data_IF_579063633107
#
_entry.id   IF_579063633107
#
_cell.length_a   1.000
_cell.length_b   1.000
_cell.length_c   1.000
_cell.angle_alpha   90.00
_cell.angle_beta   90.00
_cell.angle_gamma   90.00
#
_symmetry.space_group_name_H-M   'P 1'
#
loop_
_entity.id
_entity.type
_entity.pdbx_description
1 polymer ?
#
# COMPACT_ATOMS: atom_id res chain seq x y z
N UNK A 1 -25.58 83.98 -22.17
CA UNK A 1 -24.29 84.70 -21.97
C UNK A 1 -23.99 84.56 -20.37
N UNK A 2 -23.12 84.25 -19.92
CA UNK A 2 -21.81 83.53 -19.83
C UNK A 2 -21.58 82.44 -19.16
N UNK A 3 -21.03 81.69 -19.29
CA UNK A 3 -19.98 81.06 -19.83
C UNK A 3 -18.99 80.38 -18.75
N UNK A 4 -19.03 79.02 -18.63
CA UNK A 4 -17.93 77.60 -18.39
C UNK A 4 -16.63 77.74 -17.78
N UNK A 5 -16.67 78.39 -16.51
CA UNK A 5 -15.38 77.51 -16.17
C UNK A 5 -15.31 76.44 -15.66
N UNK A 6 -13.99 75.20 -15.74
CA UNK A 6 -13.68 74.04 -15.13
C UNK A 6 -12.84 74.50 -14.61
N UNK A 7 -12.65 73.91 -13.02
CA UNK A 7 -11.47 73.86 -12.60
C UNK A 7 -10.74 71.89 -11.93
N UNK A 8 -10.20 72.00 -12.76
CA UNK A 8 -9.83 70.72 -12.60
C UNK A 8 -8.86 70.75 -11.40
N UNK A 9 -8.73 69.57 -10.25
CA UNK A 9 -7.65 69.50 -9.12
C UNK A 9 -7.87 67.95 -8.73
N UNK A 10 -6.68 67.32 -9.30
CA UNK A 10 -5.69 66.42 -9.00
C UNK A 10 -6.18 65.22 -7.59
N UNK A 11 -6.70 64.57 -8.05
CA UNK A 11 -6.29 63.43 -6.85
C UNK A 11 -4.83 63.76 -5.80
N UNK A 12 -5.08 63.08 -4.46
CA UNK A 12 -4.25 62.78 -3.54
C UNK A 12 -5.02 61.46 -2.79
N UNK A 13 -4.72 59.87 -3.52
CA UNK A 13 -5.09 59.08 -2.75
C UNK A 13 -3.31 58.91 -1.73
N UNK A 14 -4.48 59.12 -0.27
CA UNK A 14 -3.56 59.08 0.30
C UNK A 14 -3.52 57.30 0.85
N UNK A 15 -2.76 56.53 0.64
CA UNK A 15 -2.40 55.10 0.65
C UNK A 15 -1.68 55.46 2.12
N UNK A 16 -2.48 54.74 2.78
CA UNK A 16 -1.83 53.86 4.10
C UNK A 16 -1.88 52.43 4.24
N UNK A 17 -1.34 51.79 3.45
CA UNK A 17 -1.44 50.28 3.74
C UNK A 17 -0.81 50.13 5.09
N UNK A 18 -2.16 49.60 5.82
CA UNK A 18 -1.98 48.64 6.85
C UNK A 18 -2.90 47.43 6.46
N UNK A 19 -2.34 46.98 5.32
CA UNK A 19 -2.77 45.46 5.43
C UNK A 19 -1.73 44.24 6.45
N UNK A 20 -1.91 44.65 7.34
CA UNK A 20 -1.83 43.13 7.93
C UNK A 20 -2.48 42.53 7.62
N UNK A 21 -2.11 41.04 6.00
CA UNK A 21 -3.06 40.52 6.20
C UNK A 21 -2.72 39.40 7.34
N UNK A 22 -3.88 39.02 7.67
CA UNK A 22 -4.41 38.07 9.20
C UNK A 22 -4.13 36.39 7.80
N UNK A 23 -2.58 36.12 8.31
CA UNK A 23 -2.34 35.07 7.69
C UNK A 23 -3.95 33.34 7.42
N UNK A 24 -4.08 33.44 6.15
CA UNK A 24 -5.34 32.95 6.25
C UNK A 24 -5.71 31.28 6.82
N UNK A 25 -4.78 30.68 6.93
CA UNK A 25 -4.59 29.52 7.02
C UNK A 25 -3.47 29.65 8.82
N UNK A 26 -3.22 30.67 9.41
CA UNK A 26 -2.97 30.32 10.99
C UNK A 26 -1.61 29.51 11.22
N UNK A 27 -1.16 29.33 10.27
CA UNK A 27 0.07 27.98 10.62
C UNK A 27 1.43 28.88 10.47
N UNK A 28 2.55 28.03 11.63
CA UNK A 28 3.46 28.36 11.42
C UNK A 28 4.38 27.89 11.02
N UNK A 29 5.32 27.94 10.22
CA UNK A 29 6.40 27.51 9.10
C UNK A 29 7.09 27.80 8.26
N UNK A 30 7.54 26.81 6.98
CA UNK A 30 8.45 27.70 6.22
C UNK A 30 7.35 27.74 5.05
N UNK A 31 6.38 26.92 5.19
CA UNK A 31 5.75 27.17 4.10
C UNK A 31 4.43 28.26 3.91
N UNK A 32 4.55 28.72 2.58
CA UNK A 32 3.55 30.03 2.14
C UNK A 32 2.00 29.99 2.08
N UNK A 33 1.11 31.00 2.61
CA UNK A 33 -0.38 30.74 2.82
C UNK A 33 -0.55 30.18 1.12
N UNK A 34 0.04 31.11 0.19
CA UNK A 34 -0.21 30.82 -1.29
C UNK A 34 0.40 29.36 -1.69
N UNK A 35 1.31 28.72 -0.70
CA UNK A 35 1.16 27.23 -1.09
C UNK A 35 0.33 26.53 -0.70
N UNK A 36 0.19 26.85 0.62
CA UNK A 36 -0.78 26.16 1.13
C UNK A 36 -2.07 26.13 0.56
N UNK A 37 -2.92 27.17 0.06
CA UNK A 37 -3.98 27.45 -0.82
C UNK A 37 -3.47 26.80 -2.27
N UNK A 38 -2.62 26.46 -2.87
CA UNK A 38 -2.37 26.15 -4.25
C UNK A 38 -2.39 24.67 -4.04
N UNK A 39 -1.61 23.94 -3.18
CA UNK A 39 -1.95 22.76 -3.04
C UNK A 39 -3.11 22.11 -2.47
N UNK A 40 -3.89 22.67 -1.28
CA UNK A 40 -4.84 22.08 -0.94
C UNK A 40 -6.00 22.09 -2.26
N UNK A 41 -6.33 23.12 -2.99
CA UNK A 41 -6.83 23.15 -4.07
C UNK A 41 -6.60 22.62 -5.45
N UNK A 42 -5.29 22.29 -5.27
CA UNK A 42 -4.87 21.15 -6.24
C UNK A 42 -5.38 19.48 -6.01
N UNK A 43 -5.06 19.24 -4.66
CA UNK A 43 -5.63 17.86 -3.97
C UNK A 43 -7.02 18.00 -4.10
N UNK A 44 -8.13 18.91 -3.87
CA UNK A 44 -9.19 18.89 -4.19
C UNK A 44 -9.90 18.80 -5.24
N UNK A 45 -8.98 19.28 -6.02
CA UNK A 45 -9.46 19.23 -7.52
C UNK A 45 -9.68 17.97 -8.23
N UNK A 46 -8.22 17.08 -8.10
CA UNK A 46 -7.96 15.78 -8.78
C UNK A 46 -9.19 15.20 -7.61
N UNK A 47 -9.28 15.40 -6.16
CA UNK A 47 -10.69 14.55 -6.09
C UNK A 47 -11.92 14.27 -6.60
N UNK A 48 -12.10 15.89 -6.63
CA UNK A 48 -13.75 16.27 -7.55
C UNK A 48 -13.56 15.38 -8.45
N UNK A 49 -12.55 15.50 -9.60
CA UNK A 49 -12.47 15.09 -10.84
C UNK A 49 -12.80 13.53 -10.52
N UNK A 50 -12.42 12.93 -9.93
CA UNK A 50 -12.33 11.82 -9.59
C UNK A 50 -13.62 10.94 -9.20
N UNK A 51 -14.47 11.75 -8.45
CA UNK A 51 -16.20 12.11 -8.02
C UNK A 51 -16.96 11.95 -9.71
N UNK A 52 -16.13 12.12 -10.44
CA UNK A 52 -16.76 12.65 -11.35
C UNK A 52 -16.22 12.07 -13.00
N UNK A 53 -15.37 10.92 -12.60
CA UNK A 53 -14.44 10.04 -13.68
C UNK A 53 -13.60 11.09 -14.26
N UNK A 54 -11.94 10.34 -14.59
CA UNK A 54 -10.97 11.25 -15.08
C UNK A 54 -10.06 10.55 -15.91
N UNK A 55 -9.19 11.19 -16.83
CA UNK A 55 -7.98 10.13 -17.39
C UNK A 55 -6.96 10.98 -16.66
N UNK A 56 -6.00 10.02 -16.47
CA UNK A 56 -4.86 10.03 -15.91
C UNK A 56 -3.76 10.46 -17.55
N UNK A 57 -3.32 11.47 -17.77
CA UNK A 57 -2.34 11.20 -18.88
C UNK A 57 -0.74 11.05 -18.74
N UNK A 58 0.02 10.16 -18.97
CA UNK A 58 1.89 10.57 -18.83
C UNK A 58 2.22 10.08 -19.94
N UNK A 59 3.18 10.89 -20.50
CA UNK A 59 3.80 11.03 -21.89
C UNK A 59 2.69 10.39 -23.22
N UNK A 60 2.37 9.63 -24.02
CA UNK A 60 1.40 9.49 -24.58
C UNK A 60 0.43 8.31 -24.31
N UNK A 61 0.45 8.05 -22.84
CA UNK A 61 -0.53 7.28 -22.50
C UNK A 61 -1.49 7.57 -21.59
N UNK A 62 -2.62 6.89 -21.68
CA UNK A 62 -4.20 7.42 -20.79
C UNK A 62 -4.26 6.21 -20.19
N UNK A 63 -4.86 6.66 -19.11
CA UNK A 63 -5.63 5.41 -18.11
C UNK A 63 -6.91 6.89 -17.68
N UNK A 64 -8.03 5.89 -18.00
CA UNK A 64 -9.40 6.09 -17.00
C UNK A 64 -9.68 5.50 -15.78
N UNK A 65 -9.84 6.97 -14.88
CA UNK A 65 -9.70 6.35 -13.32
C UNK A 65 -11.47 6.06 -13.16
N UNK A 66 -12.24 4.97 -12.66
CA UNK A 66 -13.00 4.97 -12.38
C UNK A 66 -13.60 6.03 -11.59
N UNK A 67 -14.78 6.12 -11.17
CA UNK A 67 -15.76 7.70 -10.57
C UNK A 67 -15.57 6.89 -8.45
N UNK A 68 -15.04 7.68 -7.79
CA UNK A 68 -15.04 7.52 -6.44
C UNK A 68 -16.49 8.09 -5.98
N UNK A 69 -16.65 6.95 -4.81
CA UNK A 69 -17.88 7.32 -3.73
C UNK A 69 -17.09 7.71 -2.56
N UNK A 70 -17.52 7.94 -2.24
CA UNK A 70 -16.62 8.15 -0.17
C UNK A 70 -15.61 9.37 -0.35
N UNK A 71 -15.39 9.67 -1.06
CA UNK A 71 -13.97 10.64 -1.45
C UNK A 71 -13.85 11.77 -0.37
N UNK A 72 -13.56 11.77 0.64
CA UNK A 72 -13.63 12.80 1.62
C UNK A 72 -12.72 14.29 0.73
N UNK A 73 -12.87 15.61 1.07
CA UNK A 73 -12.63 17.00 1.12
C UNK A 73 -11.38 17.27 2.24
N UNK A 74 -10.14 17.39 1.53
CA UNK A 74 -9.17 17.20 2.62
C UNK A 74 -9.05 19.03 3.14
N UNK A 75 -8.35 19.01 4.09
CA UNK A 75 -8.55 20.39 5.04
C UNK A 75 -7.33 20.66 5.77
N UNK A 76 -6.50 21.88 5.56
CA UNK A 76 -5.13 22.29 5.79
C UNK A 76 -5.29 21.62 7.22
N UNK A 77 -3.74 21.41 7.81
CA UNK A 77 -3.77 20.72 9.33
C UNK A 77 -2.28 21.52 9.35
N UNK A 78 -2.25 21.88 10.38
CA UNK A 78 -0.91 22.65 11.10
C UNK A 78 -0.16 21.99 11.41
N UNK A 79 -0.35 21.17 12.51
CA UNK A 79 0.00 20.37 13.02
C UNK A 79 1.07 18.94 11.62
N UNK A 80 -0.05 18.61 10.72
CA UNK A 80 0.75 17.50 9.91
C UNK A 80 1.75 18.68 9.18
N UNK A 81 1.69 19.95 8.77
CA UNK A 81 2.68 20.67 8.10
C UNK A 81 3.96 20.69 9.20
N UNK A 82 3.82 21.21 10.34
CA UNK A 82 5.26 21.02 10.97
C UNK A 82 5.46 19.71 11.41
N UNK A 83 4.91 18.55 11.21
CA UNK A 83 5.27 17.28 11.37
C UNK A 83 6.18 17.23 10.00
N UNK A 84 5.96 17.44 8.62
CA UNK A 84 6.21 17.44 7.91
C UNK A 84 7.53 18.60 7.14
N UNK A 85 7.37 19.23 8.32
CA UNK A 85 8.89 20.10 8.01
C UNK A 85 9.72 19.14 9.11
N UNK A 86 9.42 18.28 10.10
CA UNK A 86 10.34 17.84 10.50
C UNK A 86 11.04 16.60 9.72
N UNK A 87 10.19 15.92 9.20
CA UNK A 87 10.50 14.87 8.28
C UNK A 87 11.26 15.19 7.20
N UNK A 88 11.17 16.72 6.43
CA UNK A 88 11.66 17.36 4.99
C UNK A 88 13.26 17.67 5.95
N UNK A 89 13.57 17.86 7.26
CA UNK A 89 14.57 18.44 7.65
C UNK A 89 15.78 16.74 8.14
N UNK A 90 15.09 16.07 8.15
CA UNK A 90 15.64 14.77 8.54
C UNK A 90 16.79 14.15 7.32
N UNK A 91 17.84 13.58 7.24
CA UNK A 91 18.95 13.14 6.41
C UNK A 91 18.78 11.91 6.13
N UNK A 92 17.88 10.82 6.27
CA UNK A 92 17.00 9.89 5.99
C UNK A 92 15.60 9.65 6.06
N UNK A 93 15.09 9.13 4.65
CA UNK A 93 14.12 9.09 4.15
C UNK A 93 13.02 8.40 5.27
N UNK A 94 13.95 7.20 5.65
CA UNK A 94 13.40 5.56 6.36
C UNK A 94 12.80 6.33 8.00
N UNK A 95 13.33 7.05 8.28
CA UNK A 95 13.77 7.82 10.01
C UNK A 95 12.31 8.29 9.75
N UNK A 96 12.04 9.25 9.04
CA UNK A 96 10.99 9.85 8.66
C UNK A 96 9.46 9.05 8.71
N UNK A 97 9.61 7.88 7.66
CA UNK A 97 8.32 6.90 7.78
C UNK A 97 8.40 6.57 8.76
N UNK A 98 9.80 6.04 9.82
CA UNK A 98 9.34 5.04 11.09
C UNK A 98 8.93 6.27 12.23
N UNK A 99 9.63 7.42 11.74
CA UNK A 99 9.03 8.19 13.11
C UNK A 99 7.25 8.43 13.08
N UNK A 100 6.61 8.61 11.54
CA UNK A 100 5.81 9.09 11.31
C UNK A 100 4.75 7.69 10.40
N UNK A 101 4.75 6.94 10.75
CA UNK A 101 4.13 5.84 10.48
C UNK A 101 2.94 5.43 10.32
N UNK A 102 2.03 6.16 11.49
CA UNK A 102 0.54 6.68 11.01
C UNK A 102 -0.22 7.58 10.05
N UNK A 103 0.72 8.29 9.31
CA UNK A 103 0.62 9.30 8.19
C UNK A 103 0.44 8.47 7.12
N UNK A 104 -0.07 8.94 6.25
CA UNK A 104 0.37 9.35 4.50
C UNK A 104 1.56 9.93 3.98
N UNK A 105 2.22 9.57 3.63
CA UNK A 105 3.44 10.51 2.57
C UNK A 105 3.68 10.61 1.37
N UNK A 106 3.70 11.92 0.73
CA UNK A 106 4.33 11.90 -0.29
C UNK A 106 5.56 13.06 -0.02
N UNK A 107 6.74 12.53 -1.14
CA UNK A 107 7.87 13.29 -1.25
C UNK A 107 8.27 13.32 -2.82
N UNK A 108 8.63 14.61 -3.23
CA UNK A 108 9.23 14.96 -4.15
C UNK A 108 10.32 15.82 -4.59
N UNK A 109 10.37 16.25 -5.52
CA UNK A 109 10.75 17.32 -5.74
C UNK A 109 10.49 17.49 -7.50
N UNK A 110 11.05 19.28 -7.57
CA UNK A 110 10.70 19.23 -9.07
C UNK A 110 11.92 20.77 -9.49
N UNK A 111 12.63 20.13 -10.70
CA UNK A 111 13.87 21.03 -11.11
C UNK A 111 13.30 22.08 -12.21
N UNK A 112 13.72 23.08 -11.75
CA UNK A 112 12.93 24.22 -13.44
C UNK A 112 14.36 23.51 -14.46
N UNK A 113 13.61 23.64 -15.62
CA UNK A 113 14.19 23.55 -16.99
C UNK A 113 14.21 24.74 -17.47
N UNK A 114 15.37 25.81 -18.04
CA UNK A 114 15.31 26.97 -18.40
C UNK A 114 14.37 27.02 -19.75
N UNK A 115 13.62 26.33 -20.41
CA UNK A 115 12.46 26.72 -21.10
C UNK A 115 11.44 27.46 -20.54
N UNK A 116 11.04 27.48 -19.44
CA UNK A 116 10.17 27.79 -18.92
C UNK A 116 9.98 29.23 -18.28
N UNK A 117 9.33 30.58 -18.90
CA UNK A 117 9.65 31.36 -18.90
C UNK A 117 8.83 32.19 -17.61
N UNK A 118 9.05 31.36 -16.60
CA UNK A 118 8.04 31.41 -15.48
C UNK A 118 8.79 31.59 -14.35
N UNK A 119 8.86 32.26 -13.03
CA UNK A 119 9.64 31.68 -12.01
C UNK A 119 9.12 30.47 -11.21
N UNK A 120 10.27 29.72 -10.62
CA UNK A 120 9.87 28.33 -10.01
C UNK A 120 8.90 28.45 -8.86
N UNK A 121 8.85 29.52 -8.30
CA UNK A 121 7.69 29.69 -6.87
C UNK A 121 6.38 30.01 -7.68
N UNK A 122 6.35 30.22 -9.11
CA UNK A 122 4.74 30.24 -9.50
C UNK A 122 4.31 28.95 -10.46
N UNK A 123 5.48 27.92 -10.70
CA UNK A 123 5.38 26.62 -11.38
C UNK A 123 6.06 25.38 -10.21
N UNK A 124 6.81 25.76 -9.54
CA UNK A 124 7.34 24.37 -8.92
C UNK A 124 6.63 23.33 -8.81
N UNK A 125 5.70 23.80 -7.20
CA UNK A 125 4.74 23.42 -6.26
C UNK A 125 3.86 22.67 -7.34
N UNK A 126 2.94 23.23 -7.80
CA UNK A 126 2.05 23.01 -9.34
C UNK A 126 2.57 21.70 -10.49
N UNK A 127 4.34 22.01 -10.71
CA UNK A 127 4.60 21.06 -11.79
C UNK A 127 4.77 19.89 -10.86
N UNK A 128 5.40 19.48 -9.66
CA UNK A 128 5.45 18.36 -8.68
C UNK A 128 4.24 17.82 -8.40
N UNK A 129 2.97 18.52 -8.36
CA UNK A 129 1.83 17.88 -7.72
C UNK A 129 1.00 16.94 -9.42
N UNK A 130 0.92 17.78 -10.21
CA UNK A 130 1.00 16.87 -11.60
C UNK A 130 1.89 16.00 -11.41
N UNK A 131 3.39 15.67 -11.50
CA UNK A 131 3.89 15.00 -11.08
C UNK A 131 3.45 13.90 -10.39
N UNK A 132 3.20 13.80 -9.42
CA UNK A 132 2.82 12.99 -8.52
C UNK A 132 1.47 12.20 -8.77
N UNK A 133 0.47 13.14 -9.21
CA UNK A 133 -0.72 12.60 -10.11
C UNK A 133 -0.20 11.73 -11.16
N UNK A 134 0.82 12.09 -12.19
CA UNK A 134 0.74 11.27 -13.45
C UNK A 134 1.51 9.91 -12.86
N UNK A 135 1.62 9.45 -12.11
CA UNK A 135 1.95 8.24 -11.19
C UNK A 135 0.35 7.30 -11.63
N UNK A 136 -0.31 7.46 -11.49
CA UNK A 136 -1.51 6.71 -11.01
C UNK A 136 -1.76 6.30 -12.70
N UNK A 137 -0.84 6.66 -13.97
CA UNK A 137 -1.26 5.73 -14.82
C UNK A 137 -0.98 4.32 -14.78
N UNK A 138 0.08 4.03 -13.68
CA UNK A 138 0.16 2.58 -13.74
C UNK A 138 -1.03 2.07 -12.75
N UNK A 139 -1.71 3.14 -12.28
CA UNK A 139 -2.83 2.58 -11.02
C UNK A 139 -3.95 1.29 -11.28
N UNK A 140 -4.33 0.25 -10.52
CA UNK A 140 -5.26 -0.80 -10.53
C UNK A 140 -6.41 -0.39 -10.54
N UNK A 141 -6.89 0.15 -11.83
CA UNK A 141 -8.59 0.37 -11.92
C UNK A 141 -9.50 -0.67 -11.26
N UNK A 142 -8.71 -1.81 -11.79
CA UNK A 142 -9.74 -2.91 -10.80
C UNK A 142 -10.21 -2.86 -9.08
N UNK A 143 -8.80 -3.50 -9.18
CA UNK A 143 -9.17 -3.29 -7.51
C UNK A 143 -9.04 -2.15 -6.67
N UNK A 144 -8.51 -1.21 -7.50
CA UNK A 144 -8.17 0.41 -6.81
C UNK A 144 -7.22 0.30 -5.47
N UNK A 145 -6.29 -0.61 -5.36
CA UNK A 145 -5.67 -0.98 -4.63
C UNK A 145 -3.98 -0.32 -4.52
N UNK A 146 -3.51 -0.03 -3.42
CA UNK A 146 -2.19 0.50 -3.27
C UNK A 146 -1.31 -0.89 -3.56
N UNK A 147 -0.84 -1.04 -4.95
CA UNK A 147 -0.12 -2.39 -5.45
C UNK A 147 1.08 -2.03 -5.77
N UNK A 148 1.78 -1.12 -6.21
CA UNK A 148 3.20 -0.50 -6.05
C UNK A 148 3.58 0.75 -5.68
N UNK A 149 4.43 0.85 -5.40
CA UNK A 149 6.00 2.13 -4.75
C UNK A 149 5.84 3.14 -5.33
N UNK A 150 5.38 3.30 -6.72
CA UNK A 150 6.03 3.86 -8.08
C UNK A 150 4.69 4.50 -8.38
N UNK A 151 3.71 4.47 -7.54
CA UNK A 151 2.31 4.96 -7.17
C UNK A 151 2.15 5.45 -5.94
N UNK A 152 3.25 5.59 -4.78
CA UNK A 152 3.39 6.28 -3.43
C UNK A 152 2.53 7.76 -3.59
N UNK A 153 2.83 8.50 -4.52
CA UNK A 153 2.39 9.84 -4.56
C UNK A 153 0.70 9.93 -4.77
N UNK A 154 0.87 9.53 -5.93
CA UNK A 154 -1.26 9.38 -6.48
C UNK A 154 -1.94 8.82 -5.69
N UNK A 155 -1.21 7.55 -4.96
CA UNK A 155 -2.14 7.06 -3.81
C UNK A 155 -3.06 7.78 -2.09
N UNK A 156 -2.05 8.40 -2.09
CA UNK A 156 -1.90 9.36 -1.27
C UNK A 156 -2.70 10.36 -1.21
N UNK A 157 -2.58 11.09 -2.77
CA UNK A 157 -3.32 12.13 -3.37
C UNK A 157 -5.07 11.81 -3.67
N UNK A 158 -4.91 10.74 -4.00
CA UNK A 158 -6.04 9.57 -4.44
C UNK A 158 -7.34 9.15 -3.24
N UNK A 159 -6.51 8.53 -1.73
CA UNK A 159 -6.75 8.08 -1.00
C UNK A 159 -8.38 8.99 -0.50
N UNK A 160 -9.75 8.14 -0.90
CA UNK A 160 -10.84 8.36 -0.78
C UNK A 160 -11.50 8.61 0.81
N UNK A 161 -10.36 8.17 1.65
CA UNK A 161 -10.69 8.55 3.16
C UNK A 161 -9.80 9.83 3.69
N UNK A 162 -8.84 9.97 3.12
CA UNK A 162 -7.64 11.57 4.24
C UNK A 162 -8.56 12.27 4.07
N UNK A 163 -8.71 13.01 5.17
CA UNK A 163 -9.97 14.45 5.37
C UNK A 163 -9.26 15.62 6.31
N UNK A 164 -7.65 15.43 6.22
CA UNK A 164 -6.11 16.30 6.28
C UNK A 164 -5.25 15.97 5.44
N UNK A 165 -4.29 17.17 5.50
CA UNK A 165 -3.07 16.97 4.36
C UNK A 165 -2.32 18.14 5.35
N UNK A 166 -0.90 18.17 5.78
CA UNK A 166 0.15 19.36 5.67
C UNK A 166 0.99 19.28 5.06
N UNK A 167 1.68 20.12 4.81
CA UNK A 167 3.51 20.23 3.85
C UNK A 167 3.93 20.87 4.15
N UNK A 168 5.30 20.75 4.14
CA UNK A 168 6.17 21.60 3.73
C UNK A 168 6.89 21.36 2.19
N UNK A 169 7.11 23.25 2.40
CA UNK A 169 7.93 23.39 0.71
C UNK A 169 9.25 24.11 0.82
N UNK A 170 9.72 23.35 0.43
CA UNK A 170 11.52 24.37 0.68
C UNK A 170 12.27 24.50 -1.07
N UNK A 171 11.88 25.96 -1.63
CA UNK A 171 12.55 25.96 -2.79
C UNK A 171 14.12 26.35 -2.29
N UNK A 172 15.56 25.51 -3.26
CA UNK A 172 16.69 25.73 -3.03
C UNK A 172 17.13 25.84 -4.49
N UNK A 173 17.33 27.46 -4.55
CA UNK A 173 17.70 27.08 -6.15
C UNK A 173 16.70 27.38 -6.94
N UNK A 174 17.23 26.58 -8.16
CA UNK A 174 16.25 25.78 -9.00
C UNK A 174 14.88 24.88 -8.55
N UNK A 175 14.95 24.73 -7.42
CA UNK A 175 14.43 23.38 -7.22
C UNK A 175 13.13 23.27 -5.84
N UNK A 176 12.07 23.17 -6.58
CA UNK A 176 11.15 23.06 -5.68
C UNK A 176 11.17 21.69 -4.67
N UNK A 177 10.99 21.64 -3.35
CA UNK A 177 11.16 20.27 -2.79
C UNK A 177 9.43 20.21 -1.98
N UNK A 178 8.85 19.43 -2.02
CA UNK A 178 7.57 19.06 -1.31
C UNK A 178 7.85 17.77 -0.76
N UNK A 179 7.38 18.00 0.95
CA UNK A 179 6.91 16.60 1.19
C UNK A 179 5.27 16.54 2.42
N UNK A 180 4.61 15.96 1.60
CA UNK A 180 3.10 16.26 2.41
C UNK A 180 3.13 15.12 3.27
N UNK A 181 1.99 15.15 4.44
CA UNK A 181 1.67 14.45 5.35
C UNK A 181 0.27 14.29 5.05
N UNK A 182 -0.55 12.93 5.13
CA UNK A 182 -2.05 13.07 5.18
C UNK A 182 -2.38 12.35 6.88
N UNK A 183 -3.85 13.05 7.72
CA UNK A 183 -4.01 12.01 8.60
C UNK A 183 -3.91 10.54 8.44
N UNK A 184 -4.34 9.56 7.59
CA UNK A 184 -4.06 8.44 7.52
C UNK A 184 -2.77 7.69 6.46
N UNK A 185 -2.14 6.47 6.89
CA UNK A 185 -1.56 5.79 6.34
C UNK A 185 -1.86 5.36 4.84
N UNK A 186 -1.05 5.22 3.95
CA UNK A 186 -1.41 4.18 2.58
C UNK A 186 -0.33 3.10 2.94
N UNK A 187 -0.76 1.98 2.99
CA UNK A 187 -0.41 0.84 3.79
C UNK A 187 -0.45 -0.36 2.31
N UNK A 188 0.10 -1.12 2.02
CA UNK A 188 0.19 -1.90 1.00
C UNK A 188 -0.87 -2.79 0.73
N UNK A 189 -1.71 -2.84 -0.29
CA UNK A 189 -2.77 -3.28 -0.72
C UNK A 189 -3.98 -2.68 -0.37
N UNK A 190 -3.69 -1.31 0.57
CA UNK A 190 -5.01 -0.92 0.77
C UNK A 190 -6.04 -0.20 -0.08
N UNK A 191 -6.83 0.07 -0.19
CA UNK A 191 -7.99 0.35 -1.14
C UNK A 191 -8.02 1.50 -0.97
N UNK A 192 -7.65 2.64 -2.08
CA UNK A 192 -7.00 3.55 -2.62
C UNK A 192 -8.41 4.36 -2.48
N UNK A 193 -9.65 4.11 -3.00
CA UNK A 193 -11.03 4.73 -2.84
C UNK A 193 -11.98 3.59 -3.76
N UNK A 194 -13.17 4.03 -2.63
CA UNK A 194 -14.31 3.05 -3.94
C UNK A 194 -14.70 3.45 -4.66
N UNK A 195 -15.30 2.73 -5.86
CA UNK A 195 -15.77 3.11 -6.76
C UNK A 195 -17.22 3.16 -6.86
N UNK A 196 -17.76 4.15 -7.49
CA UNK A 196 -19.26 5.08 -7.19
C UNK A 196 -19.18 6.53 -7.76
N UNK A 197 -20.07 7.23 -7.55
CA UNK A 197 -20.21 8.58 -8.51
C UNK A 197 -19.97 9.21 -6.78
N UNK A 198 -19.64 10.66 -6.69
CA UNK A 198 -19.47 11.67 -5.96
C UNK A 198 -21.19 11.95 -5.16
N UNK A 199 -20.69 12.11 -3.97
CA UNK A 199 -22.23 12.37 -2.68
C UNK A 199 -23.35 13.11 -3.74
N UNK A 200 -24.37 12.49 -3.44
CA UNK A 200 -25.29 13.81 -3.79
C UNK A 200 -26.00 14.70 -2.79
N UNK A 201 -26.23 13.52 -1.69
CA UNK A 201 -26.74 13.73 0.02
C UNK A 201 -25.58 13.85 0.61
N UNK A 202 -26.05 14.02 2.39
CA UNK A 202 -24.92 13.13 3.49
C UNK A 202 -24.96 11.79 3.56
N UNK A 203 -25.94 10.89 2.75
CA UNK A 203 -26.37 9.79 3.52
C UNK A 203 -25.60 9.21 2.56
N UNK A 204 -24.89 9.62 1.01
CA UNK A 204 -24.35 9.08 0.43
C UNK A 204 -22.84 8.67 1.34
N UNK A 205 -22.49 9.98 2.01
CA UNK A 205 -21.23 9.78 2.55
C UNK A 205 -21.47 9.07 3.90
N UNK A 206 -20.57 7.45 3.57
CA UNK A 206 -20.62 6.60 4.25
C UNK A 206 -19.98 6.00 5.34
N UNK A 207 -18.25 6.62 5.24
CA UNK A 207 -16.96 6.13 5.32
C UNK A 207 -17.07 6.73 7.36
N UNK A 208 -17.44 8.02 7.45
CA UNK A 208 -17.83 8.51 8.83
C UNK A 208 -18.78 8.76 9.14
N UNK A 209 -19.02 8.82 10.27
CA UNK A 209 -20.80 8.59 10.87
C UNK A 209 -20.31 10.53 10.99
N UNK A 210 -22.03 10.79 10.43
CA UNK A 210 -22.34 12.24 10.78
C UNK A 210 -21.36 13.23 9.45
N UNK A 211 -21.02 12.56 8.70
CA UNK A 211 -20.25 13.31 6.89
C UNK A 211 -21.35 14.06 6.56
N UNK A 212 -21.25 15.22 5.88
CA UNK A 212 -21.86 16.00 4.79
C UNK A 212 -21.21 15.74 3.35
N UNK A 213 -22.35 16.20 2.55
CA UNK A 213 -21.89 16.08 1.02
C UNK A 213 -21.95 17.71 0.66
N UNK A 214 -20.39 17.93 0.14
CA UNK A 214 -20.12 18.92 -0.41
C UNK A 214 -21.26 18.74 -2.20
N UNK A 215 -21.44 20.75 -2.59
CA UNK A 215 -21.69 20.62 -3.83
C UNK A 215 -20.90 20.11 -4.89
N UNK A 216 -19.46 20.05 -4.59
CA UNK A 216 -18.61 19.65 -5.28
C UNK A 216 -18.53 18.23 -5.70
N UNK A 217 -19.37 17.17 -4.55
CA UNK A 217 -19.53 15.74 -5.07
C UNK A 217 -18.60 14.84 -4.24
N UNK A 218 -17.64 16.22 -3.07
CA UNK A 218 -16.94 15.20 -1.77
C UNK A 218 -17.56 15.18 -0.48
N UNK A 219 -17.49 14.45 0.44
CA UNK A 219 -17.59 14.02 1.50
C UNK A 219 -17.01 14.91 2.45
N UNK A 220 -18.03 15.19 3.70
CA UNK A 220 -17.01 16.35 4.44
C UNK A 220 -16.77 15.73 5.84
N UNK A 221 -16.34 15.43 6.81
CA UNK A 221 -16.18 14.78 8.10
C UNK A 221 -14.72 14.12 8.76
N UNK A 222 -14.66 13.60 9.88
CA UNK A 222 -13.25 13.25 10.30
C UNK A 222 -13.35 12.10 10.68
N UNK A 223 -12.49 11.26 10.95
CA UNK A 223 -12.06 9.90 11.01
C UNK A 223 -12.79 9.61 12.89
N UNK A 224 -13.43 8.34 13.35
CA UNK A 224 -13.73 8.09 14.55
C UNK A 224 -12.68 7.99 15.27
N UNK A 225 -12.66 8.26 16.74
CA UNK A 225 -11.34 7.74 17.48
C UNK A 225 -11.45 6.05 17.10
N UNK A 226 -10.23 5.93 17.13
CA UNK A 226 -10.23 4.36 16.72
C UNK A 226 -10.75 3.40 15.15
N UNK A 227 -10.76 4.48 14.24
CA UNK A 227 -11.19 4.27 13.02
C UNK A 227 -10.32 2.79 12.38
N UNK A 228 -10.96 1.66 12.05
CA UNK A 228 -9.93 0.76 11.17
C UNK A 228 -10.25 0.86 9.79
N UNK A 229 -9.29 0.49 8.93
CA UNK A 229 -9.16 0.59 7.59
C UNK A 229 -9.99 -0.29 7.11
N UNK A 230 -10.73 -0.70 5.84
CA UNK A 230 -11.51 -1.45 5.57
C UNK A 230 -10.74 -2.42 4.84
N UNK A 231 -9.24 -2.27 4.35
CA UNK A 231 -8.28 -3.24 3.63
C UNK A 231 -7.48 -3.80 4.67
N UNK A 232 -8.12 -3.76 6.11
CA UNK A 232 -7.29 -4.67 7.13
C UNK A 232 -8.15 -5.62 7.27
N UNK A 233 -9.42 -5.61 6.73
CA UNK A 233 -10.54 -6.89 6.58
C UNK A 233 -9.84 -7.75 5.31
N UNK A 234 -10.19 -8.94 5.54
CA UNK A 234 -10.03 -10.15 4.11
C UNK A 234 -11.34 -10.04 3.86
N UNK A 235 -10.92 -10.00 2.41
CA UNK A 235 -12.12 -10.14 1.52
C UNK A 235 -12.58 -11.58 0.94
N UNK A 236 -14.12 -11.23 1.53
CA UNK A 236 -14.56 -12.94 1.56
C UNK A 236 -15.34 -13.15 0.38
N UNK A 237 -15.28 -12.36 -0.83
CA UNK A 237 -16.14 -12.68 -2.31
C UNK A 237 -15.20 -12.90 -3.14
N UNK A 238 -14.74 -14.11 -3.51
CA UNK A 238 -14.09 -15.00 -4.01
C UNK A 238 -14.28 -14.60 -5.80
N UNK A 239 -13.66 -15.40 -6.79
CA UNK A 239 -13.64 -15.14 -7.80
C UNK A 239 -14.47 -16.38 -8.16
N UNK A 240 -15.00 -16.54 -9.42
CA UNK A 240 -15.90 -17.98 -9.63
C UNK A 240 -14.71 -18.85 -10.40
N UNK A 241 -15.22 -20.07 -9.87
CA UNK A 241 -14.22 -21.60 -10.06
C UNK A 241 -14.00 -21.26 -11.76
N UNK A 242 -14.71 -21.80 -12.19
CA UNK A 242 -14.48 -21.37 -13.57
C UNK A 242 -13.47 -20.78 -13.91
N UNK A 243 -12.97 -19.84 -13.39
CA UNK A 243 -11.72 -18.78 -14.36
C UNK A 243 -10.69 -18.69 -13.10
N UNK A 244 -10.95 -19.22 -11.71
CA UNK A 244 -9.72 -19.36 -10.52
C UNK A 244 -9.42 -20.43 -10.10
N UNK A 245 -10.07 -21.91 -11.18
CA UNK A 245 -9.63 -22.86 -10.80
C UNK A 245 -10.29 -23.50 -8.91
N UNK A 246 -10.49 -22.66 -8.38
CA UNK A 246 -10.80 -22.40 -6.95
C UNK A 246 -12.34 -22.45 -6.09
N UNK A 247 -12.45 -24.07 -5.81
CA UNK A 247 -13.85 -24.11 -4.92
C UNK A 247 -13.66 -23.46 -3.29
N UNK A 248 -14.64 -23.26 -2.43
CA UNK A 248 -14.49 -22.87 -1.21
C UNK A 248 -13.69 -24.03 -0.32
N UNK A 249 -14.03 -25.49 -1.04
CA UNK A 249 -13.28 -26.39 -0.41
C UNK A 249 -11.38 -26.88 -0.34
N UNK A 250 -11.55 -26.03 -2.09
CA UNK A 250 -9.66 -26.04 -2.38
C UNK A 250 -9.32 -24.65 -1.57
N UNK A 251 -9.83 -23.49 -1.40
CA UNK A 251 -9.65 -22.24 -0.43
C UNK A 251 -9.31 -22.90 1.27
N UNK A 252 -10.21 -23.46 1.45
CA UNK A 252 -10.15 -24.21 3.08
C UNK A 252 -9.27 -25.17 2.99
N UNK A 253 -8.87 -26.24 2.06
CA UNK A 253 -7.67 -27.08 2.26
C UNK A 253 -6.55 -26.34 2.29
N UNK A 254 -6.28 -24.86 1.35
CA UNK A 254 -4.90 -24.43 1.01
C UNK A 254 -5.08 -23.49 2.83
N UNK A 255 -5.64 -23.06 2.72
CA UNK A 255 -5.57 -22.35 4.40
C UNK A 255 -5.39 -22.65 5.62
N UNK A 256 -6.29 -24.28 5.68
CA UNK A 256 -5.53 -25.33 7.23
C UNK A 256 -4.33 -25.74 6.72
N UNK A 257 -3.95 -26.30 5.81
CA UNK A 257 -2.57 -26.69 5.48
C UNK A 257 -1.42 -25.87 5.82
N UNK A 258 -1.65 -24.72 5.22
CA UNK A 258 -0.34 -23.45 5.58
C UNK A 258 -0.63 -23.26 6.85
N UNK A 259 -1.84 -23.10 7.57
CA UNK A 259 -2.05 -23.03 9.23
C UNK A 259 -1.68 -24.09 9.96
N UNK A 260 -1.60 -25.31 9.80
CA UNK A 260 -1.56 -26.98 10.45
C UNK A 260 -0.12 -26.67 10.08
N UNK A 261 0.92 -26.35 9.30
CA UNK A 261 2.39 -25.87 8.89
C UNK A 261 2.96 -25.41 9.61
N UNK A 262 2.37 -24.10 9.51
CA UNK A 262 2.76 -22.62 10.45
C UNK A 262 2.73 -23.17 11.89
N UNK A 263 1.45 -23.81 12.61
CA UNK A 263 1.77 -24.25 13.73
C UNK A 263 2.86 -24.97 14.04
N UNK A 264 3.06 -25.90 13.32
CA UNK A 264 3.89 -27.18 13.53
C UNK A 264 5.32 -26.42 14.04
N UNK A 265 6.13 -25.81 12.37
CA UNK A 265 6.75 -24.97 12.81
C UNK A 265 6.86 -24.09 13.51
N UNK A 266 6.24 -23.14 14.22
CA UNK A 266 6.22 -22.27 15.40
C UNK A 266 6.11 -23.34 16.74
N UNK A 267 6.03 -24.79 16.81
CA UNK A 267 6.19 -25.70 17.68
C UNK A 267 7.54 -25.71 18.22
N UNK A 268 8.35 -25.98 16.43
CA UNK A 268 9.46 -26.93 16.39
C UNK A 268 9.39 -28.09 16.56
N UNK A 269 8.20 -28.81 15.09
CA UNK A 269 7.92 -29.70 15.15
C UNK A 269 7.77 -30.49 13.86
N UNK A 270 9.04 -29.34 13.15
CA UNK A 270 8.86 -30.23 11.69
C UNK A 270 10.76 -30.40 11.13
N UNK A 271 11.19 -31.55 10.89
CA UNK A 271 12.32 -31.91 10.74
C UNK A 271 12.95 -30.92 9.88
N UNK A 272 14.29 -30.54 10.02
CA UNK A 272 14.60 -30.08 8.78
C UNK A 272 15.94 -30.47 8.47
N UNK A 273 16.75 -30.76 7.36
CA UNK A 273 17.71 -31.04 6.44
C UNK A 273 19.16 -30.74 7.30
N UNK A 274 19.07 -29.27 7.34
CA UNK A 274 20.44 -29.31 8.31
C UNK A 274 20.33 -28.28 9.59
N UNK A 275 19.44 -28.82 10.28
CA UNK A 275 19.50 -29.31 11.71
C UNK A 275 18.30 -30.64 12.31
N UNK A 276 18.13 -30.49 13.41
CA UNK A 276 17.47 -31.63 14.37
C UNK A 276 15.68 -30.91 13.53
N UNK A 277 15.00 -30.01 14.31
CA UNK A 277 13.95 -29.48 13.98
C UNK A 277 13.92 -28.15 13.51
N UNK A 278 12.81 -27.71 13.07
CA UNK A 278 12.56 -26.11 13.24
C UNK A 278 13.18 -25.23 14.34
N UNK A 279 13.61 -24.43 14.38
CA UNK A 279 13.75 -23.29 15.93
C UNK A 279 12.21 -22.97 16.64
N UNK A 280 11.75 -22.86 17.67
CA UNK A 280 10.37 -22.21 17.61
C UNK A 280 10.15 -20.81 17.50
N UNK A 281 8.98 -20.66 16.81
CA UNK A 281 8.11 -19.07 16.57
C UNK A 281 7.78 -18.52 17.54
N UNK A 282 8.09 -17.23 17.99
CA UNK A 282 7.42 -16.68 19.48
C UNK A 282 6.08 -16.46 18.93
N UNK A 283 6.05 -15.42 17.80
CA UNK A 283 4.51 -14.76 17.50
C UNK A 283 4.66 -15.09 15.83
N UNK A 284 4.70 -16.28 15.39
CA UNK A 284 3.91 -16.69 14.49
C UNK A 284 2.52 -16.21 13.61
N UNK A 285 1.96 -14.92 12.87
CA UNK A 285 0.53 -15.13 12.59
C UNK A 285 -0.07 -16.52 12.17
N UNK A 286 -1.34 -16.82 12.31
CA UNK A 286 -2.37 -17.27 11.63
C UNK A 286 -2.77 -16.73 10.40
N UNK A 287 -2.86 -17.24 9.37
CA UNK A 287 -3.21 -16.70 7.96
C UNK A 287 -4.44 -16.80 8.07
N UNK A 288 -5.65 -15.50 7.57
CA UNK A 288 -6.68 -15.81 6.51
C UNK A 288 -6.73 -15.90 5.28
N UNK A 289 -7.71 -16.50 4.56
CA UNK A 289 -7.85 -16.65 3.42
C UNK A 289 -8.56 -15.20 2.96
N UNK A 290 -7.42 -14.47 1.75
CA UNK A 290 -7.88 -12.85 1.22
C UNK A 290 -8.64 -12.98 0.08
N UNK A 291 -9.88 -12.80 -0.45
CA UNK A 291 -10.07 -13.09 -1.88
C UNK A 291 -9.47 -12.11 -2.68
N UNK A 292 -9.03 -10.73 -2.30
CA UNK A 292 -8.24 -9.82 -2.91
C UNK A 292 -6.92 -10.60 -3.28
N UNK A 293 -6.23 -11.40 -2.54
CA UNK A 293 -4.84 -11.95 -3.04
C UNK A 293 -5.32 -13.45 -4.11
N UNK A 294 -6.45 -13.96 -4.07
CA UNK A 294 -6.23 -14.58 -5.53
C UNK A 294 -6.98 -13.94 -6.39
N UNK A 295 -7.60 -13.00 -6.26
CA UNK A 295 -7.27 -11.68 -7.97
C UNK A 295 -6.27 -11.28 -8.19
N UNK A 296 -5.28 -10.74 -6.89
CA UNK A 296 -4.07 -10.64 -7.93
C UNK A 296 -3.04 -11.57 -8.15
N UNK A 297 -3.45 -13.00 -7.69
CA UNK A 297 -2.56 -13.89 -8.15
C UNK A 297 -3.73 -14.25 -9.91
N UNK A 298 -4.62 -14.67 -9.65
CA UNK A 298 -5.38 -14.34 -11.15
C UNK A 298 -4.63 -13.24 -12.31
N UNK A 299 -4.50 -11.81 -11.61
CA UNK A 299 -4.12 -11.01 -12.95
C UNK A 299 -2.48 -11.09 -12.93
N UNK A 300 -1.70 -11.58 -11.96
CA UNK A 300 -0.52 -11.89 -12.19
C UNK A 300 -0.02 -12.88 -13.18
N UNK A 301 -0.88 -13.86 -12.96
CA UNK A 301 -0.75 -15.28 -13.28
C UNK A 301 -0.74 -15.36 -15.16
N UNK A 302 0.61 -15.60 -15.67
CA UNK A 302 0.85 -15.80 -17.28
C UNK A 302 0.69 -17.03 -18.01
N UNK A 303 0.49 -17.23 -19.21
CA UNK A 303 0.15 -18.73 -19.36
C UNK A 303 1.41 -18.37 -20.79
N UNK A 304 2.59 -19.01 -20.98
CA UNK A 304 3.25 -19.65 -19.66
C UNK A 304 3.17 -18.82 -18.61
N UNK A 305 3.76 -19.25 -17.19
CA UNK A 305 3.99 -18.93 -16.24
C UNK A 305 5.62 -17.83 -16.50
N UNK A 306 6.12 -16.77 -16.05
CA UNK A 306 7.28 -15.98 -16.17
C UNK A 306 7.15 -16.13 -14.45
N UNK A 307 8.14 -16.53 -13.63
CA UNK A 307 8.59 -16.03 -12.10
C UNK A 307 8.84 -14.96 -12.63
N UNK A 308 8.59 -13.83 -11.70
CA UNK A 308 9.21 -12.76 -11.40
C UNK A 308 8.88 -12.17 -9.60
N UNK A 309 9.43 -11.64 -9.10
CA UNK A 309 9.53 -10.86 -8.05
C UNK A 309 8.46 -9.89 -7.59
N UNK A 310 7.48 -10.60 -7.42
CA UNK A 310 6.59 -9.77 -6.92
C UNK A 310 6.82 -8.70 -5.50
N UNK A 311 6.71 -7.02 -5.76
CA UNK A 311 7.12 -6.03 -4.95
C UNK A 311 5.92 -6.25 -3.59
N UNK A 312 4.80 -6.75 -3.56
CA UNK A 312 3.80 -6.65 -2.65
C UNK A 312 4.15 -7.65 -1.42
N UNK A 313 3.72 -8.53 -2.47
CA UNK A 313 3.29 -10.32 -1.85
C UNK A 313 4.35 -11.32 -2.39
N UNK A 314 4.56 -12.03 -1.51
CA UNK A 314 5.06 -13.39 -1.43
C UNK A 314 4.60 -14.53 -2.64
N UNK A 315 5.03 -14.79 -3.30
CA UNK A 315 4.54 -15.27 -4.82
C UNK A 315 5.17 -17.41 -4.93
N UNK A 316 4.37 -18.18 -4.25
CA UNK A 316 4.84 -19.55 -4.45
C UNK A 316 4.03 -19.68 -5.85
N UNK A 317 4.58 -20.39 -6.92
CA UNK A 317 4.62 -21.38 -8.06
C UNK A 317 4.83 -22.29 -8.15
N UNK A 318 3.77 -23.61 -8.53
CA UNK A 318 3.92 -25.16 -8.85
C UNK A 318 3.43 -25.88 -10.19
N UNK A 319 4.48 -26.24 -10.74
CA UNK A 319 3.94 -26.93 -12.08
C UNK A 319 3.60 -28.05 -11.62
N UNK A 320 2.69 -28.11 -12.03
CA UNK A 320 1.71 -30.05 -11.82
C UNK A 320 2.42 -30.67 -12.42
N UNK A 321 2.42 -31.96 -11.84
CA UNK A 321 3.52 -33.24 -12.40
C UNK A 321 2.59 -33.88 -13.58
N UNK A 322 1.43 -33.47 -13.70
CA UNK A 322 -0.09 -34.47 -14.29
C UNK A 322 -1.11 -33.47 -14.62
N UNK A 323 -1.22 -32.54 -15.61
CA UNK A 323 -2.06 -31.63 -16.21
C UNK A 323 -3.60 -32.06 -16.42
N UNK A 324 -4.03 -33.27 -16.22
CA UNK A 324 -4.64 -34.25 -15.94
C UNK A 324 -5.55 -34.34 -14.81
N UNK A 325 -4.62 -34.23 -13.40
CA UNK A 325 -5.41 -34.07 -12.28
C UNK A 325 -6.36 -33.01 -11.87
N UNK A 326 -7.75 -33.39 -10.77
CA UNK A 326 -7.81 -32.90 -10.38
C UNK A 326 -7.56 -31.51 -9.51
N UNK A 327 -8.23 -30.40 -9.60
CA UNK A 327 -7.59 -28.88 -8.66
C UNK A 327 -7.68 -29.49 -7.59
N UNK A 328 -8.02 -30.29 -6.34
CA UNK A 328 -7.61 -30.49 -5.13
C UNK A 328 -6.20 -31.36 -5.02
N UNK A 329 -6.53 -32.38 -6.30
CA UNK A 329 -5.11 -32.93 -5.83
C UNK A 329 -4.05 -32.30 -6.62
N UNK A 330 -3.85 -31.54 -7.38
CA UNK A 330 -2.76 -30.19 -8.06
C UNK A 330 -2.48 -29.49 -6.70
N UNK A 331 -3.45 -29.11 -6.04
CA UNK A 331 -3.32 -28.15 -4.83
C UNK A 331 -2.61 -29.35 -3.45
N UNK A 332 -2.93 -30.48 -3.59
CA UNK A 332 -2.39 -31.22 -2.50
C UNK A 332 -0.86 -31.30 -2.70
N UNK A 333 -0.31 -31.60 -4.30
CA UNK A 333 0.91 -31.94 -4.62
C UNK A 333 1.69 -30.91 -4.68
N UNK A 334 1.39 -29.38 -5.09
CA UNK A 334 1.66 -28.30 -4.70
C UNK A 334 2.25 -28.08 -3.19
N UNK A 335 0.93 -28.12 -2.07
CA UNK A 335 1.58 -28.25 -0.91
C UNK A 335 2.66 -28.89 -0.35
N UNK A 336 2.33 -30.45 -0.36
CA UNK A 336 3.51 -31.15 -0.45
C UNK A 336 5.12 -30.79 -1.14
N UNK A 337 5.02 -30.30 -1.88
CA UNK A 337 6.05 -29.60 -2.97
C UNK A 337 6.95 -28.82 -2.19
N UNK A 338 6.19 -27.50 -2.02
CA UNK A 338 6.84 -26.50 -1.41
C UNK A 338 6.93 -26.75 0.76
N UNK A 339 6.22 -27.69 1.12
CA UNK A 339 6.60 -27.98 2.44
C UNK A 339 7.67 -28.96 2.57
N UNK A 340 7.62 -29.83 1.67
CA UNK A 340 8.96 -30.84 2.00
C UNK A 340 10.27 -30.11 1.42
N UNK A 341 10.39 -28.72 1.12
CA UNK A 341 11.67 -27.94 0.73
C UNK A 341 12.58 -28.15 2.48
N UNK A 342 11.72 -27.70 3.29
CA UNK A 342 12.89 -27.74 4.81
C UNK A 342 13.13 -28.91 5.20
N UNK A 343 12.45 -29.99 4.63
CA UNK A 343 12.77 -31.30 5.29
C UNK A 343 14.31 -31.99 3.88
N UNK A 344 13.84 -31.85 2.92
CA UNK A 344 14.84 -31.66 2.02
C UNK A 344 16.22 -30.99 2.19
N UNK A 345 16.29 -29.87 2.06
CA UNK A 345 17.40 -29.06 1.81
C UNK A 345 17.89 -27.54 3.05
N UNK A 346 16.72 -28.07 3.73
CA UNK A 346 17.56 -27.69 5.31
C UNK A 346 17.87 -26.09 5.43
N UNK A 347 17.42 -25.67 6.15
CA UNK A 347 17.96 -24.21 6.42
C UNK A 347 18.38 -23.81 7.61
N UNK A 348 18.41 -24.61 8.84
CA UNK A 348 19.68 -24.87 10.09
C UNK A 348 18.97 -24.20 10.83
N UNK A 349 19.36 -24.00 12.34
CA UNK A 349 18.73 -23.30 13.76
C UNK A 349 19.33 -22.42 13.84
N UNK A 350 20.13 -21.08 12.89
CA UNK A 350 20.52 -20.11 12.55
C UNK A 350 18.76 -19.27 12.19
N UNK A 351 18.15 -20.07 11.48
CA UNK A 351 16.57 -19.44 10.63
C UNK A 351 17.17 -18.04 9.98
N UNK A 352 18.03 -18.06 9.39
CA UNK A 352 18.48 -17.07 8.27
C UNK A 352 18.55 -17.58 7.21
N UNK A 353 17.39 -16.86 6.19
CA UNK A 353 17.84 -16.71 5.01
C UNK A 353 18.76 -16.15 4.35
N UNK A 354 19.46 -16.71 3.04
CA UNK A 354 20.18 -15.86 2.67
C UNK A 354 20.48 -16.43 0.93
N UNK A 355 21.60 -15.74 0.08
CA UNK A 355 21.11 -15.93 -1.35
C UNK A 355 21.99 -17.27 -1.34
N UNK A 356 22.43 -17.92 -0.46
CA UNK A 356 23.19 -18.93 -0.04
C UNK A 356 21.81 -20.12 -0.50
N UNK A 357 20.81 -20.35 0.01
CA UNK A 357 19.12 -20.95 0.30
C UNK A 357 18.60 -20.52 -1.14
N UNK A 358 18.69 -19.55 -1.88
CA UNK A 358 18.16 -19.29 -2.60
C UNK A 358 18.71 -19.48 -3.76
N UNK A 359 20.04 -19.27 -3.98
CA UNK A 359 20.80 -20.06 -5.38
C UNK A 359 21.07 -21.12 -5.33
N UNK A 360 20.95 -22.25 -4.29
CA UNK A 360 21.48 -23.22 -4.40
C UNK A 360 21.83 -23.91 -5.48
N UNK A 361 20.57 -24.31 -6.09
CA UNK A 361 20.68 -24.74 -7.68
C UNK A 361 21.44 -24.06 -8.79
N UNK A 362 22.16 -23.48 -8.21
CA UNK A 362 23.17 -23.07 -9.18
C UNK A 362 24.54 -23.30 -9.06
N UNK A 363 24.88 -23.43 -7.96
CA UNK A 363 26.13 -24.30 -7.33
C UNK A 363 26.48 -25.46 -7.33
N UNK A 364 27.61 -25.82 -8.02
CA UNK A 364 27.31 -27.48 -8.58
C UNK A 364 28.65 -28.11 -7.30
N UNK A 365 28.87 -27.25 -6.03
CA UNK A 365 29.29 -28.05 -4.96
C UNK A 365 27.90 -28.75 -4.27
N UNK A 366 26.31 -27.96 -4.07
CA UNK A 366 25.64 -28.35 -3.11
C UNK A 366 24.04 -29.14 -3.91
N UNK A 367 24.49 -29.25 -5.56
CA UNK A 367 24.12 -29.62 -6.24
C UNK A 367 22.75 -31.09 -5.88
N UNK A 368 23.46 -31.30 -4.62
CA UNK A 368 21.99 -32.46 -3.93
C UNK A 368 20.54 -31.51 -3.56
N UNK A 369 20.77 -30.28 -3.12
CA UNK A 369 19.90 -29.39 -2.46
C UNK A 369 19.46 -28.14 -3.53
N UNK A 370 17.77 -28.04 -3.51
CA UNK A 370 17.33 -27.20 -4.55
C UNK A 370 17.20 -26.02 -3.72
N UNK A 371 16.21 -24.92 -3.96
CA UNK A 371 16.01 -23.66 -3.22
C UNK A 371 15.14 -23.98 -2.27
N UNK A 372 15.18 -23.03 -1.13
CA UNK A 372 13.44 -23.25 -0.23
C UNK A 372 13.12 -22.02 -0.01
N UNK A 373 12.95 -21.36 -1.37
CA UNK A 373 11.80 -19.98 -1.13
C UNK A 373 10.71 -19.90 -0.93
N UNK A 374 9.97 -21.32 -1.18
CA UNK A 374 8.51 -21.15 -1.55
C UNK A 374 8.42 -21.50 0.24
N UNK A 375 9.54 -22.54 0.90
CA UNK A 375 8.98 -22.51 2.11
C UNK A 375 8.94 -21.42 3.28
N UNK A 376 10.10 -20.53 2.57
CA UNK A 376 10.34 -19.44 3.31
C UNK A 376 8.53 -18.48 3.28
N UNK A 377 8.48 -18.44 2.09
CA UNK A 377 7.27 -17.70 1.98
C UNK A 377 6.13 -17.98 2.77
N UNK A 378 5.82 -19.53 2.96
CA UNK A 378 4.93 -19.95 3.67
C UNK A 378 5.16 -19.91 5.26
N UNK A 379 6.11 -19.66 5.92
CA UNK A 379 6.92 -19.26 7.17
C UNK A 379 6.92 -17.92 7.64
N UNK A 380 6.90 -16.86 7.30
CA UNK A 380 6.96 -15.30 7.28
C UNK A 380 6.40 -15.39 8.39
N UNK A 381 6.75 -15.11 9.29
CA UNK A 381 5.78 -14.78 10.84
C UNK A 381 4.71 -13.68 10.97
N UNK A 382 4.91 -12.46 9.76
CA UNK A 382 4.45 -11.13 9.95
C UNK A 382 3.68 -11.16 8.36
N UNK A 383 3.33 -12.51 7.87
CA UNK A 383 2.38 -12.32 6.96
C UNK A 383 0.65 -13.23 7.55
N UNK A 384 -0.30 -12.81 7.06
CA UNK A 384 -1.53 -11.99 8.15
C UNK A 384 -3.07 -12.90 6.79
N UNK A 385 -2.19 -13.20 5.21
CA UNK A 385 -3.29 -13.58 4.62
C UNK A 385 -2.50 -14.34 3.36
N UNK A 386 -3.44 -15.55 2.60
CA UNK A 386 -3.10 -16.23 1.62
C UNK A 386 -4.01 -16.37 0.52
N UNK A 387 -3.96 -15.97 -0.54
CA UNK A 387 -4.80 -15.89 -1.75
C UNK A 387 -4.23 -16.72 -2.54
N UNK A 388 -4.91 -18.23 -3.58
CA UNK A 388 -4.53 -18.79 -4.50
C UNK A 388 -5.42 -18.65 -6.02
N UNK A 389 -4.56 -19.29 -6.72
CA UNK A 389 -5.84 -19.83 -7.90
C UNK A 389 -5.13 -21.27 -8.97
N UNK A 390 -5.80 -21.87 -8.94
CA UNK A 390 -5.38 -22.91 -10.30
C UNK A 390 -5.64 -22.65 -11.47
N UNK A 391 -4.79 -22.96 -12.21
CA UNK A 391 -4.55 -22.29 -14.15
C UNK A 391 -4.24 -23.61 -14.74
N UNK A 392 -5.07 -23.65 -15.80
CA UNK A 392 -4.92 -24.88 -17.18
C UNK A 392 -3.78 -23.64 -17.92
N UNK A 393 -2.66 -24.00 -18.10
CA UNK A 393 -1.59 -23.79 -19.30
C UNK A 393 -1.97 -24.86 -20.49
N UNK A 394 -1.89 -24.87 -21.43
CA UNK A 394 -1.56 -25.32 -22.66
C UNK A 394 -0.88 -26.43 -22.71
N UNK A 395 -1.32 -27.94 -22.07
CA UNK A 395 -1.10 -28.79 -21.68
C UNK A 395 -0.39 -28.94 -19.94
N UNK A 396 -0.30 -27.83 -19.95
CA UNK A 396 0.52 -27.63 -18.05
C UNK A 396 -0.74 -27.21 -17.18
N UNK A 397 -0.60 -27.57 -16.11
CA UNK A 397 -1.60 -27.16 -14.82
C UNK A 397 -0.68 -26.50 -13.79
N UNK A 398 -1.16 -25.10 -13.64
CA UNK A 398 0.13 -24.57 -12.30
C UNK A 398 -0.76 -23.85 -11.47
N UNK A 399 -0.02 -24.10 -10.16
CA UNK A 399 -0.78 -23.57 -8.71
C UNK A 399 0.19 -22.57 -8.11
N UNK A 400 -0.57 -21.38 -7.91
CA UNK A 400 -0.23 -19.75 -7.55
C UNK A 400 -0.78 -19.53 -6.17
N UNK A 401 -0.15 -19.38 -5.24
CA UNK A 401 -0.49 -19.22 -4.10
C UNK A 401 0.42 -17.48 -3.60
N UNK A 402 -0.69 -16.52 -3.77
CA UNK A 402 0.08 -15.40 -2.81
C UNK A 402 0.03 -15.21 -1.31
N UNK A 403 0.94 -14.93 -1.18
CA UNK A 403 1.28 -14.41 0.87
C UNK A 403 1.69 -13.35 1.00
N UNK A 404 0.77 -12.30 2.29
CA UNK A 404 1.70 -11.37 2.57
C UNK A 404 1.20 -10.63 3.49
N UNK A 405 0.71 -8.95 3.33
CA UNK A 405 1.57 -8.44 2.42
C UNK A 405 2.89 -8.22 2.90
N UNK A 406 3.73 -8.37 1.89
CA UNK A 406 5.44 -7.57 2.36
C UNK A 406 5.88 -7.18 3.00
N UNK A 407 5.98 -7.42 4.28
CA UNK A 407 6.81 -6.31 5.61
C UNK A 407 7.68 -6.18 5.84
N UNK A 408 8.44 -7.64 5.71
CA UNK A 408 9.62 -7.88 5.87
C UNK A 408 10.56 -8.74 4.81
N UNK A 409 11.27 -8.09 3.85
CA UNK A 409 12.62 -8.35 3.23
C UNK A 409 13.24 -9.58 4.07
N UNK A 410 12.98 -10.80 3.66
CA UNK A 410 13.40 -11.91 4.12
C UNK A 410 14.88 -12.22 3.66
N UNK A 411 15.28 -11.55 2.86
CA UNK A 411 16.96 -11.84 2.37
C UNK A 411 18.08 -11.22 3.72
N UNK A 412 18.94 -12.28 3.86
CA UNK A 412 19.67 -11.99 4.73
C UNK A 412 19.33 -11.84 6.54
N UNK A 413 18.02 -11.90 6.51
CA UNK A 413 17.34 -12.36 8.14
C UNK A 413 16.91 -13.30 8.66
N UNK A 414 16.37 -13.18 9.79
CA UNK A 414 15.40 -14.22 10.35
C UNK A 414 14.12 -14.27 10.14
N UNK A 415 13.81 -15.73 9.30
CA UNK A 415 12.40 -15.54 8.76
C UNK A 415 11.28 -15.50 9.64
N UNK A 416 11.70 -15.98 11.03
CA UNK A 416 10.58 -15.49 12.08
C UNK A 416 11.48 -14.77 13.64
N UNK A 417 10.85 -14.35 14.16
CA UNK A 417 11.33 -14.50 15.39
C UNK A 417 11.57 -15.87 16.41
N UNK A 418 12.80 -16.34 16.45
CA UNK A 418 13.13 -17.48 17.48
C UNK A 418 12.63 -17.33 18.74
N UNK A 419 12.16 -17.91 19.29
CA UNK A 419 11.75 -17.86 21.04
C UNK A 419 9.89 -18.70 21.35
N UNK A 420 9.89 -18.97 22.69
CA UNK A 420 8.96 -19.51 23.08
C UNK A 420 7.58 -19.48 22.28
N UNK A 421 6.75 -20.15 21.64
CA UNK A 421 5.57 -19.87 21.17
C UNK A 421 4.64 -18.97 22.26
N UNK A 422 3.45 -18.12 21.59
CA UNK A 422 2.62 -17.65 22.61
C UNK A 422 1.92 -18.14 23.31
N UNK A 423 1.83 -18.02 25.14
CA UNK A 423 0.74 -18.61 25.92
C UNK A 423 -0.11 -17.67 26.52
N UNK A 424 -0.30 -16.44 26.12
CA UNK A 424 -1.15 -15.62 25.99
C UNK A 424 -0.86 -13.90 25.60
N UNK A 425 -2.03 -13.16 25.74
CA UNK A 425 -2.47 -12.64 23.91
C UNK A 425 -0.94 -11.20 24.09
N UNK A 426 -0.75 -10.92 25.60
CA UNK A 426 0.42 -10.14 25.50
C UNK A 426 1.69 -10.72 24.97
N UNK A 427 1.99 -11.87 24.50
CA UNK A 427 3.15 -12.18 24.04
C UNK A 427 2.86 -11.72 22.57
N UNK A 428 1.91 -11.64 22.09
CA UNK A 428 1.59 -11.35 20.48
C UNK A 428 1.50 -9.51 20.50
N UNK A 429 1.72 -9.52 19.03
CA UNK A 429 1.92 -8.30 18.74
C UNK A 429 0.59 -7.51 18.83
N UNK A 430 0.62 -6.16 19.24
CA UNK A 430 -0.60 -5.74 19.43
C UNK A 430 -1.86 -5.94 20.55
N UNK A 431 -1.44 -7.26 21.16
CA UNK A 431 -1.97 -7.78 22.45
C UNK A 431 -3.15 -8.43 22.02
N UNK A 432 -2.64 -9.21 20.47
CA UNK A 432 -4.01 -10.47 20.16
C UNK A 432 -4.34 -11.44 20.69
N UNK A 433 -5.36 -12.19 20.37
CA UNK A 433 -4.96 -13.29 21.20
C UNK A 433 -4.76 -14.37 20.45
N UNK A 434 -4.14 -14.80 21.24
CA UNK A 434 -3.15 -16.49 21.20
C UNK A 434 -3.82 -17.48 20.98
N UNK A 435 -3.50 -18.26 19.89
CA UNK A 435 -3.94 -19.45 20.10
C UNK A 435 -2.77 -20.51 20.74
N UNK A 436 -3.07 -20.65 21.97
CA UNK A 436 -2.06 -21.42 22.39
C UNK A 436 -1.61 -22.88 22.08
N UNK A 437 -2.87 -23.73 21.69
CA UNK A 437 -2.83 -24.89 21.36
C UNK A 437 -1.87 -24.90 19.74
N UNK A 438 -2.51 -24.04 19.22
CA UNK A 438 -1.31 -23.71 17.76
C UNK A 438 -0.07 -23.06 17.83
N UNK A 439 -0.02 -22.31 19.01
CA UNK A 439 1.47 -21.70 18.81
C UNK A 439 1.13 -20.68 17.79
N UNK A 440 0.38 -20.09 17.49
CA UNK A 440 -0.20 -18.66 16.28
C UNK A 440 -1.10 -17.74 16.99
N UNK A 441 -0.40 -16.57 16.73
CA UNK A 441 -1.01 -15.09 17.10
C UNK A 441 -2.31 -14.93 16.20
N UNK A 442 -3.37 -14.70 15.80
CA UNK A 442 -4.24 -13.82 15.41
C UNK A 442 -3.58 -12.66 14.79
N UNK A 443 -4.31 -12.10 13.66
CA UNK A 443 -3.93 -11.10 12.81
C UNK A 443 -4.17 -9.35 13.69
N UNK A 444 -3.07 -8.79 13.78
CA UNK A 444 -3.96 -7.25 14.71
C UNK A 444 -5.05 -6.24 14.15
#
# INVERSE_FOLDING_TARGET
MGIFTAAISALLLCCFSSLIEATAFGCKGMTSDADRERILNIHNQYRVNLTKGTTVTADKSKKNLPTAKNMYELKWDCDLEAKAEDAMNMTCKYAARRKYSTYGHSIGDWSFCPKYNKPLAAIGVQKLLEGWWMEGISFDTVERRFDSYSETNFVNMASGRNTKIGCAVKMRGNVANVYCLYDLPMREGSLVYEAGNGCKTDSDCTTYKNSTCRPSGLCYGVPEPGYKEKSEALETNCGNESVTGMTDEIRNYFLDTHNQFRSSVARGLEPDALGDFTPKAKKMIKLGYDCYLERVALRTATCPPVRADQKLFFWNMHNVSDSSMSNMDAAKEAMNSWMSQIRRNGLGPANVFTEYEYWRASNPYYGFFAPIEDYVNMVLDNNDRLGCIIQDCNNSKYVHCFLGPRKTEPMGKKIYEVGTPCTKNSDCTGNVECLVKEGLCTAP
#
